data_IF_748638405154
#
_entry.id   IF_748638405154
#
_cell.length_a   1.000
_cell.length_b   1.000
_cell.length_c   1.000
_cell.angle_alpha   90.00
_cell.angle_beta   90.00
_cell.angle_gamma   90.00
#
_symmetry.space_group_name_H-M   'P 1'
#
loop_
_entity.id
_entity.type
_entity.pdbx_description
1 polymer ?
#
# COMPACT_ATOMS: atom_id res chain seq x y z
N UNK A 1 -17.04 -40.09 46.42
CA UNK A 1 -17.21 -39.85 45.25
C UNK A 1 -15.81 -39.79 44.69
N UNK A 2 -15.57 -39.56 43.38
CA UNK A 2 -14.13 -39.72 42.62
C UNK A 2 -13.28 -38.66 43.26
N UNK A 3 -13.34 -37.82 43.47
CA UNK A 3 -13.03 -36.76 44.09
C UNK A 3 -11.90 -36.93 45.88
N UNK A 4 -12.57 -38.56 45.87
CA UNK A 4 -12.05 -39.04 47.15
C UNK A 4 -12.35 -38.42 48.54
N UNK A 5 -13.84 -37.65 48.12
CA UNK A 5 -14.89 -37.32 49.95
C UNK A 5 -15.70 -38.56 49.77
N UNK A 6 -16.01 -38.55 51.03
CA UNK A 6 -16.65 -39.71 51.49
C UNK A 6 -18.38 -39.07 51.33
N UNK A 7 -19.50 -39.38 50.42
CA UNK A 7 -20.52 -38.74 50.52
C UNK A 7 -20.75 -37.57 49.61
N UNK A 8 -19.56 -36.94 48.81
CA UNK A 8 -19.45 -35.86 48.35
C UNK A 8 -20.11 -35.80 47.01
N UNK A 9 -20.27 -34.67 46.16
CA UNK A 9 -20.86 -34.61 44.94
C UNK A 9 -20.38 -34.73 43.59
N UNK A 10 -19.02 -35.41 43.63
CA UNK A 10 -18.01 -35.75 42.57
C UNK A 10 -17.47 -33.93 41.94
N UNK A 11 -17.44 -34.24 40.71
CA UNK A 11 -16.89 -32.94 40.15
C UNK A 11 -18.36 -32.17 39.47
N UNK A 12 -18.39 -31.23 39.99
CA UNK A 12 -19.17 -29.82 39.64
C UNK A 12 -19.56 -29.97 38.58
N UNK A 13 -21.11 -29.93 38.03
CA UNK A 13 -21.49 -29.28 36.32
C UNK A 13 -20.52 -28.19 36.10
N UNK A 14 -19.99 -28.31 35.09
CA UNK A 14 -19.21 -27.26 34.25
C UNK A 14 -17.82 -27.46 34.72
N UNK A 15 -17.55 -28.05 35.75
CA UNK A 15 -16.17 -28.52 36.46
C UNK A 15 -15.80 -29.09 35.30
N UNK A 16 -14.33 -29.78 35.20
CA UNK A 16 -13.26 -30.96 34.52
C UNK A 16 -12.99 -31.60 35.60
N UNK A 17 -12.44 -31.10 36.76
CA UNK A 17 -11.93 -31.93 37.65
C UNK A 17 -12.21 -31.59 39.04
N UNK A 18 -11.63 -32.11 40.40
CA UNK A 18 -11.53 -31.77 41.77
C UNK A 18 -11.46 -30.64 42.33
N UNK A 19 -10.83 -30.08 41.66
CA UNK A 19 -10.37 -28.51 41.57
C UNK A 19 -11.03 -27.24 41.65
N UNK A 20 -12.08 -27.77 40.81
CA UNK A 20 -13.05 -26.46 40.47
C UNK A 20 -12.46 -26.00 39.01
N UNK A 21 -11.61 -26.35 38.42
CA UNK A 21 -11.01 -25.96 36.95
C UNK A 21 -12.00 -26.12 35.79
N UNK A 22 -12.21 -25.18 34.88
CA UNK A 22 -13.14 -25.63 33.84
C UNK A 22 -12.35 -25.91 32.02
N UNK A 23 -12.89 -26.55 31.31
CA UNK A 23 -12.24 -26.74 30.18
C UNK A 23 -13.04 -25.89 29.36
N UNK A 24 -12.03 -24.66 29.03
CA UNK A 24 -12.27 -23.40 28.61
C UNK A 24 -11.93 -24.29 26.70
N UNK A 25 -12.21 -25.19 26.25
CA UNK A 25 -11.81 -25.66 25.15
C UNK A 25 -10.28 -25.95 24.67
N UNK A 26 -9.11 -25.98 25.61
CA UNK A 26 -7.81 -26.62 25.47
C UNK A 26 -7.41 -27.63 26.12
N UNK A 27 -8.60 -27.88 27.40
CA UNK A 27 -8.36 -29.03 28.36
C UNK A 27 -8.55 -28.61 29.80
N UNK A 28 -8.56 -29.41 30.83
CA UNK A 28 -8.54 -29.16 32.24
C UNK A 28 -7.95 -28.29 32.70
N UNK A 29 -8.26 -27.09 32.97
CA UNK A 29 -7.22 -26.43 34.08
C UNK A 29 -6.33 -25.25 32.91
N UNK A 30 -6.35 -25.35 31.83
CA UNK A 30 -5.69 -25.06 30.74
C UNK A 30 -5.95 -23.57 30.21
N UNK A 31 -5.28 -22.95 29.97
CA UNK A 31 -5.23 -21.37 29.49
C UNK A 31 -6.42 -21.84 28.26
N UNK A 32 -7.71 -21.02 28.21
CA UNK A 32 -8.63 -21.04 27.05
C UNK A 32 -7.96 -20.35 25.59
N UNK A 33 -8.12 -20.75 24.24
CA UNK A 33 -7.80 -20.17 22.96
C UNK A 33 -7.61 -18.47 23.37
N UNK A 34 -6.64 -18.00 23.70
CA UNK A 34 -6.25 -16.77 23.22
C UNK A 34 -5.29 -15.90 22.00
N UNK A 35 -4.95 -15.16 22.27
CA UNK A 35 -4.59 -14.29 21.00
C UNK A 35 -5.10 -14.50 19.55
N UNK A 36 -4.23 -13.63 18.60
CA UNK A 36 -5.20 -13.40 17.17
C UNK A 36 -5.84 -15.17 16.38
N UNK A 37 -4.70 -15.90 16.37
CA UNK A 37 -4.56 -16.82 16.09
C UNK A 37 -6.24 -18.01 16.53
N UNK A 38 -6.56 -17.59 17.78
CA UNK A 38 -7.30 -18.35 18.62
C UNK A 38 -6.68 -19.54 19.56
N UNK A 39 -5.39 -19.81 19.49
CA UNK A 39 -4.84 -21.13 19.87
C UNK A 39 -5.07 -20.94 21.18
N UNK A 40 -4.60 -22.30 22.03
CA UNK A 40 -4.45 -22.39 23.74
C UNK A 40 -3.59 -22.07 24.28
N UNK A 41 -3.66 -20.69 24.56
CA UNK A 41 -2.63 -19.96 25.71
C UNK A 41 -1.99 -19.28 24.58
N UNK A 42 -2.01 -18.96 23.78
CA UNK A 42 -1.48 -18.45 22.51
C UNK A 42 -1.17 -16.50 22.83
N UNK A 43 -0.46 -16.15 22.75
CA UNK A 43 -0.11 -14.67 22.77
C UNK A 43 0.44 -13.75 21.91
N UNK A 44 0.11 -14.55 20.94
CA UNK A 44 -0.18 -14.09 19.14
C UNK A 44 -0.97 -12.51 19.07
N UNK A 45 -0.24 -11.50 18.79
CA UNK A 45 -1.48 -10.19 18.34
C UNK A 45 -1.01 -10.01 17.15
N UNK A 46 -1.98 -9.59 16.68
CA UNK A 46 -2.06 -8.69 15.19
C UNK A 46 -0.72 -7.42 15.00
N UNK A 47 0.09 -7.72 14.16
CA UNK A 47 0.80 -6.77 13.95
C UNK A 47 0.09 -5.16 13.41
N UNK A 48 0.92 -4.51 12.61
CA UNK A 48 0.12 -3.41 11.64
C UNK A 48 -0.04 -3.51 10.44
N UNK A 49 -0.73 -5.02 10.59
CA UNK A 49 -1.51 -5.57 8.81
C UNK A 49 -2.17 -6.25 9.00
N UNK A 50 -2.79 -5.80 10.23
CA UNK A 50 -3.58 -7.35 11.10
C UNK A 50 -3.19 -8.65 10.83
N UNK A 51 -1.87 -9.25 10.18
CA UNK A 51 -1.21 -10.58 10.28
C UNK A 51 -1.01 -10.76 11.59
N UNK A 52 -1.81 -11.86 12.45
CA UNK A 52 -1.71 -12.69 13.59
C UNK A 52 0.03 -13.08 13.61
N UNK A 53 0.30 -12.95 14.62
CA UNK A 53 2.18 -13.14 14.67
C UNK A 53 2.86 -12.41 13.39
N UNK A 54 2.75 -11.69 12.91
CA UNK A 54 3.29 -11.01 12.05
C UNK A 54 4.46 -10.05 12.93
N UNK A 55 5.43 -9.64 11.90
CA UNK A 55 6.26 -8.69 12.35
C UNK A 55 6.82 -6.99 11.84
N UNK A 56 5.10 -6.80 11.09
CA UNK A 56 4.88 -5.17 10.63
C UNK A 56 5.56 -5.33 9.08
N UNK A 57 6.51 -6.21 8.71
CA UNK A 57 7.23 -6.82 7.17
C UNK A 57 6.19 -6.22 6.44
N UNK A 58 5.55 -7.08 6.07
CA UNK A 58 3.98 -7.54 5.33
C UNK A 58 3.25 -6.97 5.20
N UNK A 59 3.15 -5.61 5.42
CA UNK A 59 2.23 -4.66 5.73
C UNK A 59 1.96 -3.78 3.98
N UNK A 60 2.49 -4.52 3.53
CA UNK A 60 2.24 -3.91 1.50
C UNK A 60 3.06 -3.00 1.47
N UNK A 61 4.04 -2.55 2.24
CA UNK A 61 4.71 -1.36 2.28
C UNK A 61 5.81 -2.31 1.67
N UNK A 62 5.91 -2.57 0.01
CA UNK A 62 7.08 -2.94 -0.61
C UNK A 62 7.27 -1.61 -1.16
N UNK A 63 8.28 -1.39 -1.00
CA UNK A 63 8.45 0.39 -1.49
C UNK A 63 8.41 0.25 -3.41
N UNK A 64 7.81 0.64 -3.60
CA UNK A 64 7.39 0.67 -5.24
C UNK A 64 8.39 1.16 -5.73
N UNK A 65 9.91 0.45 -6.00
CA UNK A 65 10.94 0.85 -7.35
C UNK A 65 10.96 0.70 -8.10
N UNK A 66 10.08 0.27 -8.98
CA UNK A 66 9.94 -0.19 -10.35
C UNK A 66 8.27 -0.02 -10.54
N UNK A 67 8.48 1.37 -11.89
CA UNK A 67 7.15 1.48 -12.42
C UNK A 67 6.40 0.31 -12.67
N UNK A 68 7.15 -0.85 -13.17
CA UNK A 68 6.20 -1.85 -13.78
C UNK A 68 5.22 -2.74 -12.42
N UNK A 69 5.68 -2.29 -11.32
CA UNK A 69 4.82 -2.88 -10.24
C UNK A 69 3.77 -2.24 -9.78
N UNK A 70 3.48 -1.12 -10.56
CA UNK A 70 2.17 -0.28 -10.51
C UNK A 70 1.21 -0.79 -10.84
N UNK A 71 -0.01 -0.25 -10.64
CA UNK A 71 -1.29 -1.46 -11.35
C UNK A 71 -1.82 -1.07 -12.54
N UNK A 72 -1.62 -2.16 -13.02
CA UNK A 72 -2.24 -2.95 -14.85
C UNK A 72 -3.74 -1.72 -14.91
N UNK A 73 -3.76 -1.19 -15.58
CA UNK A 73 -5.14 -0.59 -16.57
C UNK A 73 -5.05 -0.03 -18.09
N UNK A 74 -6.28 -0.63 -18.19
CA UNK A 74 -6.09 -0.62 -19.77
C UNK A 74 -6.77 1.34 -19.91
N UNK A 75 -6.66 1.87 -19.31
CA UNK A 75 -7.52 3.26 -19.35
C UNK A 75 -6.99 4.38 -18.58
N UNK A 76 -6.55 3.89 -17.18
CA UNK A 76 -5.59 4.86 -16.29
C UNK A 76 -4.07 4.83 -15.94
N UNK A 77 -3.77 5.65 -15.70
CA UNK A 77 -2.32 5.48 -16.16
C UNK A 77 -1.83 5.80 -14.30
N UNK A 78 -0.88 5.71 -13.74
CA UNK A 78 -0.35 5.56 -12.46
C UNK A 78 0.91 6.12 -12.60
N UNK A 79 0.59 7.36 -11.38
CA UNK A 79 2.36 7.54 -11.06
C UNK A 79 2.51 7.26 -9.54
N UNK A 80 3.87 6.78 -8.98
CA UNK A 80 4.39 6.72 -7.85
C UNK A 80 5.48 7.80 -7.51
N UNK A 81 5.62 8.02 -6.40
CA UNK A 81 6.68 8.99 -6.01
C UNK A 81 7.85 8.74 -4.78
N UNK A 82 8.88 7.41 -5.22
CA UNK A 82 9.48 6.66 -3.67
C UNK A 82 10.44 8.06 -3.02
N UNK A 83 10.81 7.51 -2.25
CA UNK A 83 12.08 8.35 -0.88
C UNK A 83 13.20 9.00 -1.70
N UNK A 84 13.40 8.52 -2.56
CA UNK A 84 14.74 8.99 -3.63
C UNK A 84 14.05 10.13 -4.36
N UNK A 85 12.82 10.51 -4.53
CA UNK A 85 12.88 11.24 -5.38
C UNK A 85 12.67 11.02 -6.34
N UNK A 86 12.35 9.61 -7.48
CA UNK A 86 12.15 9.17 -8.64
C UNK A 86 10.40 9.00 -8.74
N UNK A 87 10.10 9.22 -9.39
CA UNK A 87 8.78 9.73 -9.71
C UNK A 87 8.69 7.99 -10.99
N UNK A 88 7.71 7.00 -10.37
CA UNK A 88 7.68 5.69 -11.58
C UNK A 88 6.15 6.43 -11.94
N UNK A 89 6.20 5.49 -13.17
CA UNK A 89 5.03 5.64 -14.30
C UNK A 89 4.49 4.22 -14.62
N UNK A 90 3.19 4.10 -14.78
CA UNK A 90 2.89 3.30 -15.90
C UNK A 90 1.81 3.42 -16.33
N UNK A 91 1.19 3.34 -17.48
CA UNK A 91 0.51 4.12 -19.10
C UNK A 91 -0.03 3.10 -19.80
N UNK A 92 -1.14 3.01 -19.91
CA UNK A 92 -1.65 1.73 -21.55
C UNK A 92 -1.51 3.16 -22.39
N UNK A 93 -1.44 4.57 -22.44
CA UNK A 93 -1.14 5.67 -23.55
C UNK A 93 -0.08 6.29 -23.58
N UNK A 94 0.76 7.00 -24.93
CA UNK A 94 1.66 7.43 -24.98
C UNK A 94 1.79 8.71 -24.22
N UNK A 95 2.92 9.86 -23.74
CA UNK A 95 2.47 11.01 -22.91
C UNK A 95 3.35 11.83 -23.85
N UNK A 96 2.73 13.07 -24.33
CA UNK A 96 2.83 13.70 -24.59
C UNK A 96 3.65 15.28 -24.35
N UNK A 97 2.76 15.39 -22.50
CA UNK A 97 3.59 16.09 -21.33
C UNK A 97 2.92 15.86 -20.06
N UNK A 98 3.05 16.22 -19.22
CA UNK A 98 2.65 16.07 -17.87
C UNK A 98 3.40 17.32 -17.11
N UNK A 99 2.32 17.71 -15.92
CA UNK A 99 2.61 18.60 -14.47
C UNK A 99 1.90 17.81 -14.03
N UNK A 100 2.52 17.63 -12.81
CA UNK A 100 2.26 17.58 -11.17
C UNK A 100 2.83 18.14 -9.91
N UNK A 101 2.32 18.63 -8.77
CA UNK A 101 2.51 19.18 -7.32
C UNK A 101 3.38 18.15 -6.79
N UNK A 102 4.83 18.34 -6.26
CA UNK A 102 5.08 17.26 -5.13
C UNK A 102 4.33 17.92 -3.81
N UNK A 103 3.89 17.19 -2.76
CA UNK A 103 3.45 17.47 -1.70
C UNK A 103 4.49 17.14 -0.40
N UNK A 104 4.71 17.89 0.33
CA UNK A 104 5.43 18.43 1.65
C UNK A 104 6.62 18.48 1.31
N UNK A 105 7.16 19.21 0.07
CA UNK A 105 8.32 19.72 0.00
C UNK A 105 8.68 20.32 -1.27
N UNK A 106 9.58 21.18 -1.70
CA UNK A 106 9.54 21.77 -3.09
C UNK A 106 11.07 20.90 -3.79
N UNK A 107 10.75 21.35 -5.49
CA UNK A 107 12.05 20.76 -6.05
C UNK A 107 12.79 21.19 -6.80
N UNK A 108 14.25 21.31 -6.51
CA UNK A 108 15.32 22.05 -7.27
C UNK A 108 15.36 22.08 -8.58
N UNK A 109 15.09 20.81 -9.04
CA UNK A 109 15.54 19.85 -10.51
C UNK A 109 14.95 18.97 -10.99
N UNK A 110 14.57 18.54 -12.21
CA UNK A 110 14.31 17.25 -12.22
C UNK A 110 15.08 16.80 -13.43
N UNK A 111 15.14 15.62 -14.37
CA UNK A 111 15.83 15.34 -15.15
C UNK A 111 15.68 13.47 -15.26
N UNK A 112 16.23 13.33 -16.21
CA UNK A 112 16.98 11.47 -16.19
C UNK A 112 14.92 10.78 -16.65
N UNK A 113 15.07 10.14 -16.65
CA UNK A 113 14.11 9.33 -16.72
C UNK A 113 13.56 8.81 -18.21
N UNK A 114 12.69 8.50 -18.83
CA UNK A 114 11.81 8.31 -19.80
C UNK A 114 11.54 9.59 -20.45
N UNK A 115 11.09 10.71 -19.53
CA UNK A 115 11.37 12.13 -20.05
C UNK A 115 12.23 12.96 -20.47
N UNK A 116 13.62 12.49 -19.72
CA UNK A 116 15.19 12.25 -20.25
C UNK A 116 15.32 11.98 -21.76
N UNK A 117 14.74 10.78 -21.45
CA UNK A 117 15.37 9.59 -22.85
C UNK A 117 14.79 9.75 -24.14
N UNK A 118 13.40 10.85 -24.37
CA UNK A 118 12.22 11.28 -24.97
C UNK A 118 13.64 12.69 -25.61
N UNK A 119 13.98 13.60 -24.66
CA UNK A 119 13.91 15.15 -24.72
C UNK A 119 13.27 15.75 -24.12
N UNK A 120 12.29 15.66 -23.17
CA UNK A 120 11.78 16.55 -22.72
C UNK A 120 12.50 17.46 -22.09
N UNK A 121 11.90 18.81 -22.17
CA UNK A 121 12.07 20.11 -21.07
C UNK A 121 11.34 19.74 -19.84
N UNK A 122 12.35 19.32 -18.84
CA UNK A 122 11.68 19.43 -17.36
C UNK A 122 12.23 20.56 -16.39
N UNK A 123 10.82 21.49 -16.48
CA UNK A 123 10.85 23.19 -15.73
C UNK A 123 10.07 22.30 -14.12
N UNK A 124 10.86 23.32 -13.10
CA UNK A 124 10.43 23.27 -11.93
C UNK A 124 10.23 24.58 -11.32
N UNK A 125 9.03 24.32 -10.35
CA UNK A 125 8.40 25.75 -9.84
C UNK A 125 8.23 25.56 -8.37
N UNK A 126 8.95 25.53 -7.39
CA UNK A 126 8.53 25.34 -6.06
C UNK A 126 8.31 24.00 -5.93
N UNK A 127 6.76 23.71 -5.43
CA UNK A 127 6.79 22.72 -6.37
C UNK A 127 5.51 21.62 -7.34
N UNK A 128 5.89 22.66 -8.30
CA UNK A 128 5.31 22.17 -9.36
C UNK A 128 6.54 21.73 -10.31
N UNK A 129 5.88 20.38 -10.93
CA UNK A 129 6.95 20.16 -12.48
C UNK A 129 6.36 20.18 -13.36
N UNK A 130 6.59 20.66 -14.51
CA UNK A 130 6.20 20.67 -15.69
C UNK A 130 7.04 20.15 -16.57
N UNK A 131 6.68 19.26 -17.55
CA UNK A 131 7.67 18.99 -18.70
C UNK A 131 6.69 18.17 -19.82
N UNK A 132 7.20 18.60 -20.86
CA UNK A 132 6.83 18.39 -22.39
C UNK A 132 8.18 18.67 -23.51
N UNK A 133 7.55 18.06 -24.87
CA UNK A 133 8.47 18.25 -26.03
C UNK A 133 8.15 19.12 -27.18
N UNK A 134 9.30 20.38 -27.46
CA UNK A 134 9.23 21.21 -28.61
C UNK A 134 9.27 20.49 -30.05
N UNK A 135 9.89 19.18 -29.68
CA UNK A 135 9.89 18.56 -30.82
C UNK A 135 8.43 17.61 -31.55
N UNK A 136 7.78 17.59 -30.19
CA UNK A 136 6.70 16.34 -30.59
C UNK A 136 7.37 14.73 -30.08
N UNK A 137 7.75 14.78 -29.71
CA UNK A 137 8.17 13.34 -28.99
C UNK A 137 7.30 13.36 -28.02
N UNK A 138 7.41 11.71 -27.72
CA UNK A 138 6.29 11.16 -26.67
C UNK A 138 6.92 10.17 -26.21
N UNK A 139 6.75 9.91 -24.53
CA UNK A 139 6.97 8.72 -23.86
C UNK A 139 5.97 7.60 -24.39
N UNK A 140 6.67 6.74 -24.71
CA UNK A 140 5.85 5.69 -25.04
C UNK A 140 5.09 4.78 -24.02
N UNK A 141 3.63 4.29 -24.13
CA UNK A 141 2.98 3.40 -23.41
C UNK A 141 3.94 2.68 -23.02
N UNK A 142 3.85 2.44 -21.33
CA UNK A 142 4.55 0.94 -20.91
C UNK A 142 4.75 1.28 -19.64
N UNK A 143 5.85 1.47 -18.94
CA UNK A 143 6.43 1.42 -17.51
C UNK A 143 7.75 1.41 -17.14
N UNK A 144 8.22 2.29 -15.99
CA UNK A 144 9.15 2.73 -15.46
C UNK A 144 9.52 4.02 -14.78
N UNK A 145 10.62 4.22 -14.96
CA UNK A 145 10.86 5.88 -14.12
C UNK A 145 10.44 6.40 -15.08
N UNK A 146 10.01 7.86 -14.70
CA UNK A 146 9.35 8.71 -15.59
C UNK A 146 10.37 10.03 -15.86
N UNK A 147 10.66 10.34 -14.18
CA UNK A 147 11.57 11.42 -14.32
C UNK A 147 12.37 11.35 -12.60
N UNK A 148 13.01 11.49 -12.62
CA UNK A 148 14.19 11.71 -11.38
C UNK A 148 14.07 13.31 -11.18
N UNK A 149 13.59 13.67 -9.49
CA UNK A 149 13.34 15.02 -8.82
C UNK A 149 14.40 15.07 -7.84
N UNK A 150 15.34 16.31 -7.84
CA UNK A 150 15.87 16.72 -6.99
C UNK A 150 15.22 17.45 -5.56
N UNK A 151 14.82 17.03 -4.66
CA UNK A 151 14.07 17.43 -3.56
C UNK A 151 15.18 18.18 -2.65
N UNK A 152 14.22 19.08 -2.05
CA UNK A 152 14.19 19.97 -1.23
C UNK A 152 14.27 19.32 0.52
N UNK A 153 13.41 18.30 0.59
CA UNK A 153 12.98 17.67 1.82
C UNK A 153 12.43 16.19 1.41
N UNK A 154 11.57 16.05 2.37
CA UNK A 154 10.46 14.90 2.27
C UNK A 154 9.64 15.04 1.87
N UNK A 155 8.78 14.44 1.11
CA UNK A 155 7.71 14.33 -0.04
C UNK A 155 6.62 13.34 0.48
N UNK A 156 5.64 13.92 0.40
CA UNK A 156 4.51 12.56 0.79
C UNK A 156 3.75 12.03 -0.52
N UNK A 157 4.03 12.81 -1.49
CA UNK A 157 3.04 12.22 -2.79
C UNK A 157 3.47 13.41 -3.76
N UNK A 158 2.51 12.85 -4.69
CA UNK A 158 2.00 13.96 -6.16
C UNK A 158 0.72 14.54 -6.17
N UNK A 159 0.35 15.67 -6.20
CA UNK A 159 -1.12 16.06 -6.44
C UNK A 159 -0.94 16.74 -7.94
N UNK A 160 -2.32 17.14 -7.98
CA UNK A 160 -2.49 18.05 -9.14
C UNK A 160 -2.14 17.21 -10.36
N UNK A 161 -2.30 16.47 -10.59
CA UNK A 161 -1.73 15.28 -11.99
C UNK A 161 -2.55 15.49 -13.06
N UNK A 162 -1.94 16.17 -14.21
CA UNK A 162 -2.38 16.85 -15.43
C UNK A 162 -1.16 16.26 -16.33
N UNK A 163 -1.85 14.81 -17.39
CA UNK A 163 -1.11 14.22 -18.25
C UNK A 163 -1.50 14.59 -19.33
N UNK A 164 -0.88 14.91 -20.44
CA UNK A 164 -1.86 14.95 -22.17
C UNK A 164 -0.54 13.89 -22.65
N UNK A 165 -1.85 13.45 -24.11
CA UNK A 165 -1.03 12.40 -25.64
C UNK A 165 -0.55 14.32 -26.49
N UNK A 166 0.43 13.43 -27.47
CA UNK A 166 0.89 14.17 -28.32
C UNK A 166 0.34 15.39 -28.75
N UNK A 167 -1.26 15.50 -28.91
CA UNK A 167 -2.05 15.79 -29.32
C UNK A 167 -2.83 17.05 -28.30
N UNK A 168 -2.77 17.34 -27.09
CA UNK A 168 -2.76 17.47 -26.16
C UNK A 168 -4.54 17.39 -25.56
N UNK A 169 -4.56 16.45 -25.94
CA UNK A 169 -6.07 15.90 -24.81
C UNK A 169 -5.19 15.65 -23.66
N UNK A 170 -6.12 15.48 -22.83
CA UNK A 170 -5.83 15.22 -21.42
C UNK A 170 -6.07 13.00 -21.26
N UNK A 171 -5.10 13.24 -20.95
CA UNK A 171 -4.80 11.23 -20.57
C UNK A 171 -5.26 11.20 -18.68
N UNK A 172 -5.95 9.99 -18.44
CA UNK A 172 -6.42 9.89 -17.09
C UNK A 172 -4.98 9.32 -16.10
N UNK A 173 -5.16 9.89 -15.46
CA UNK A 173 -3.54 9.16 -14.61
C UNK A 173 -4.02 9.57 -12.78
N UNK A 174 -3.48 9.00 -11.66
CA UNK A 174 -3.82 8.78 -10.80
C UNK A 174 -2.25 8.45 -9.81
N UNK A 175 -2.40 8.95 -8.85
CA UNK A 175 -1.09 8.72 -7.72
C UNK A 175 -1.75 7.70 -6.67
N UNK A 176 -0.36 6.49 -6.85
CA UNK A 176 -0.62 5.35 -6.55
C UNK A 176 0.09 5.88 -5.22
N UNK A 177 -0.17 5.69 -3.86
CA UNK A 177 0.36 6.08 -3.08
C UNK A 177 1.19 4.63 -2.20
N UNK A 178 1.26 3.28 -2.82
CA UNK A 178 1.84 2.17 -2.84
C UNK A 178 0.85 1.36 -1.51
N UNK A 179 0.70 -0.06 -1.04
CA UNK A 179 -0.39 0.01 -0.06
C UNK A 179 -1.21 -1.14 -0.44
N UNK A 180 -1.42 -1.48 0.63
CA UNK A 180 -2.73 -2.82 0.76
C UNK A 180 -3.83 -2.87 -0.54
N UNK A 181 -4.06 -3.46 -1.38
CA UNK A 181 -4.69 -3.34 -2.41
C UNK A 181 -7.06 -3.72 -1.03
N UNK A 182 -6.80 -2.84 -0.90
CA UNK A 182 -7.74 -2.50 0.28
C UNK A 182 -8.57 -1.97 -0.02
N UNK A 183 -8.63 -0.77 -0.96
CA UNK A 183 -9.71 0.51 -1.54
C UNK A 183 -9.67 0.34 -3.65
N UNK A 184 -10.18 -0.76 -3.20
CA UNK A 184 -11.32 -0.70 -4.88
C UNK A 184 -13.01 -0.04 -4.31
N UNK A 185 -12.74 1.37 -4.99
CA UNK A 185 -14.00 2.25 -4.55
C UNK A 185 -14.80 1.53 -5.22
N UNK A 186 -15.77 0.67 -5.00
CA UNK A 186 -17.03 0.39 -5.83
C UNK A 186 -17.36 -1.18 -5.67
N UNK A 187 -17.42 -1.58 -4.44
CA UNK A 187 -17.87 -2.26 -3.71
C UNK A 187 -18.27 -2.20 -3.50
N UNK A 188 -19.89 -1.49 -2.76
CA UNK A 188 -20.84 -1.65 -1.87
C UNK A 188 -21.40 -3.05 -1.94
N UNK A 189 -21.08 -4.41 -1.13
CA UNK A 189 -21.46 -5.10 -0.73
C UNK A 189 -23.02 -4.99 -0.35
N UNK A 190 -23.88 -5.31 -1.29
CA UNK A 190 -25.52 -4.97 -0.59
C UNK A 190 -26.04 -6.34 -0.71
N UNK A 191 -25.62 -6.59 0.50
CA UNK A 191 -26.24 -8.40 1.59
C UNK A 191 -27.12 -7.61 2.05
N UNK A 192 -28.93 -8.02 1.22
CA UNK A 192 -29.71 -7.84 2.14
C UNK A 192 -30.27 -8.78 2.61
#
# INVERSE_FOLDING_TARGET
>A
DECGVCGGGGIADGECDCAGNVDLGCGCGEAGPSGCDNACGSDLEFDECEICGGDGTSCGNEEITDGCDLPDSGTTGYLHLTSEGSVLYKTPDAIGGFQFDVVGTTVSSGSGGAAGAVGFMVSTAGSTVLAFSFSGATIPAGCGTLVNLDLNGDATGLSSIIVSDAVGNQIYFEYYEGGSSADIPGCTDISA
#
